data_IF_556046875501
#
_entry.id   IF_556046875501
#
_cell.length_a   1.000
_cell.length_b   1.000
_cell.length_c   1.000
_cell.angle_alpha   90.00
_cell.angle_beta   90.00
_cell.angle_gamma   90.00
#
_symmetry.space_group_name_H-M   'P 1'
#
loop_
_entity.id
_entity.type
_entity.pdbx_description
1 polymer ?
#
# COMPACT_ATOMS: atom_id res chain seq x y z
N UNK A 1 24.63 -37.98 -22.42
CA UNK A 1 24.41 -36.61 -22.21
C UNK A 1 23.00 -35.94 -22.44
N UNK A 2 22.09 -36.23 -23.64
CA UNK A 2 21.26 -35.38 -23.92
C UNK A 2 20.11 -35.54 -23.28
N UNK A 3 19.30 -36.53 -22.56
CA UNK A 3 18.10 -36.60 -21.79
C UNK A 3 18.03 -35.80 -20.06
N UNK A 4 18.85 -35.18 -19.92
CA UNK A 4 19.06 -34.49 -18.59
C UNK A 4 18.76 -32.73 -19.03
N UNK A 5 19.69 -32.66 -20.05
CA UNK A 5 19.32 -30.82 -20.75
C UNK A 5 17.97 -30.99 -20.98
N UNK A 6 17.40 -31.59 -22.10
CA UNK A 6 15.73 -31.55 -22.30
C UNK A 6 14.55 -31.62 -21.10
N UNK A 7 14.99 -32.39 -20.14
CA UNK A 7 14.26 -32.15 -18.89
C UNK A 7 14.40 -31.31 -18.10
N UNK A 8 15.64 -29.97 -18.14
CA UNK A 8 15.72 -29.00 -17.68
C UNK A 8 15.39 -28.02 -18.68
N UNK A 9 15.45 -27.67 -19.56
CA UNK A 9 14.78 -26.75 -20.17
C UNK A 9 13.21 -26.78 -20.10
N UNK A 10 12.49 -28.26 -20.50
CA UNK A 10 11.05 -28.19 -20.33
C UNK A 10 10.66 -27.83 -18.66
N UNK A 11 11.44 -28.20 -17.54
CA UNK A 11 11.26 -27.88 -16.42
C UNK A 11 10.81 -25.52 -16.35
N UNK A 12 12.33 -25.38 -16.87
CA UNK A 12 12.14 -24.41 -17.24
C UNK A 12 11.48 -23.34 -17.20
N UNK A 13 11.10 -23.70 -18.69
CA UNK A 13 9.92 -23.21 -19.09
C UNK A 13 8.43 -23.06 -18.80
N UNK A 14 8.08 -24.42 -18.09
CA UNK A 14 7.25 -24.34 -17.20
C UNK A 14 6.64 -23.97 -16.16
N UNK A 15 8.16 -23.77 -15.53
CA UNK A 15 8.23 -22.48 -14.10
C UNK A 15 7.74 -21.15 -14.78
N UNK A 16 8.31 -20.71 -15.68
CA UNK A 16 8.16 -19.66 -16.43
C UNK A 16 7.20 -19.13 -17.01
N UNK A 17 6.37 -19.71 -17.50
CA UNK A 17 5.26 -20.17 -18.01
C UNK A 17 3.58 -20.03 -16.59
N UNK A 18 3.93 -20.40 -15.46
CA UNK A 18 3.44 -20.41 -14.58
C UNK A 18 3.12 -19.42 -13.81
N UNK A 19 4.75 -18.80 -13.70
CA UNK A 19 4.87 -17.82 -12.94
C UNK A 19 4.53 -16.09 -13.90
N UNK A 20 4.55 -16.32 -14.97
CA UNK A 20 3.96 -15.89 -15.88
C UNK A 20 2.40 -15.41 -15.71
N UNK A 21 1.79 -16.43 -15.80
CA UNK A 21 0.26 -17.06 -15.57
C UNK A 21 -0.31 -16.35 -14.41
N UNK A 22 0.85 -16.42 -13.36
CA UNK A 22 0.39 -15.96 -11.89
C UNK A 22 0.54 -14.87 -11.56
N UNK A 23 1.32 -14.07 -12.48
CA UNK A 23 1.19 -12.58 -12.85
C UNK A 23 0.46 -11.69 -13.29
N UNK A 24 0.16 -11.96 -14.25
CA UNK A 24 -1.23 -12.37 -15.19
C UNK A 24 -2.52 -12.04 -14.51
N UNK A 25 -2.86 -12.93 -13.42
CA UNK A 25 -3.93 -12.91 -12.57
C UNK A 25 -3.85 -12.22 -11.26
N UNK A 26 -2.18 -12.22 -11.00
CA UNK A 26 -2.51 -10.90 -9.88
C UNK A 26 -2.11 -9.09 -10.69
N UNK A 27 -2.21 -9.08 -11.69
CA UNK A 27 -1.86 -8.03 -12.34
C UNK A 27 -3.26 -7.73 -12.48
N UNK A 28 -4.25 -8.49 -13.43
CA UNK A 28 -5.68 -8.64 -13.40
C UNK A 28 -6.55 -8.42 -12.25
N UNK A 29 -6.34 -8.67 -11.11
CA UNK A 29 -7.04 -8.75 -10.22
C UNK A 29 -6.94 -7.06 -9.43
N UNK A 30 -5.48 -6.90 -9.52
CA UNK A 30 -5.09 -5.45 -9.09
C UNK A 30 -5.69 -4.50 -10.03
N UNK A 31 -5.43 -4.67 -11.16
CA UNK A 31 -6.48 -3.59 -12.26
C UNK A 31 -8.38 -3.43 -11.91
N UNK A 32 -8.86 -4.90 -11.77
CA UNK A 32 -10.36 -4.91 -11.45
C UNK A 32 -10.48 -4.20 -9.97
N UNK A 33 -9.75 -4.69 -9.40
CA UNK A 33 -10.20 -4.00 -7.90
C UNK A 33 -9.81 -2.39 -7.71
N UNK A 34 -8.91 -1.72 -8.67
CA UNK A 34 -8.56 -0.67 -8.77
C UNK A 34 -10.02 0.04 -9.77
N UNK A 35 -10.96 -0.78 -10.53
CA UNK A 35 -11.47 -0.19 -11.56
C UNK A 35 -12.53 -0.24 -10.66
N UNK A 36 -12.61 -1.19 -9.43
CA UNK A 36 -14.36 -1.59 -9.05
C UNK A 36 -14.16 0.05 -7.52
N UNK A 37 -13.20 0.12 -7.34
CA UNK A 37 -12.88 0.91 -6.32
C UNK A 37 -13.30 2.45 -6.84
N UNK A 38 -12.67 2.71 -8.36
CA UNK A 38 -13.14 4.20 -9.42
C UNK A 38 -14.77 3.83 -9.43
N UNK A 39 -15.31 2.72 -9.81
CA UNK A 39 -16.74 2.94 -10.49
C UNK A 39 -17.46 3.23 -9.02
N UNK A 40 -17.13 2.71 -7.71
CA UNK A 40 -17.66 2.92 -6.68
C UNK A 40 -17.65 4.66 -6.10
N UNK A 41 -16.09 4.94 -6.53
CA UNK A 41 -16.15 6.37 -5.74
C UNK A 41 -17.28 7.74 -6.80
N UNK A 42 -17.35 7.07 -8.02
CA UNK A 42 -18.16 8.01 -9.23
C UNK A 42 -19.81 7.63 -8.40
N UNK A 43 -20.07 6.18 -8.49
CA UNK A 43 -21.36 6.20 -8.29
C UNK A 43 -21.43 6.91 -6.80
N UNK A 44 -20.71 7.64 -5.84
CA UNK A 44 -21.03 7.90 -4.52
C UNK A 44 -21.46 9.07 -5.15
N UNK A 45 -20.35 9.92 -5.91
CA UNK A 45 -20.59 11.29 -6.20
C UNK A 45 -21.70 11.47 -7.04
N UNK A 46 -22.56 10.85 -7.79
CA UNK A 46 -23.82 10.94 -8.35
C UNK A 46 -24.50 10.83 -7.61
N UNK A 47 -24.75 10.38 -6.16
CA UNK A 47 -25.72 10.24 -5.37
C UNK A 47 -25.78 11.25 -4.35
N UNK A 48 -24.57 12.15 -4.31
CA UNK A 48 -24.82 13.18 -3.50
C UNK A 48 -25.70 14.42 -3.30
N UNK A 49 -26.39 14.09 -2.73
CA UNK A 49 -27.54 15.15 -3.15
C UNK A 49 -27.21 16.56 -2.22
N UNK A 50 -26.82 17.66 -3.39
CA UNK A 50 -26.50 19.31 -2.49
C UNK A 50 -27.24 19.93 -1.64
N UNK A 51 -28.45 19.56 -1.80
CA UNK A 51 -29.02 20.61 -1.05
C UNK A 51 -29.02 19.23 0.87
N UNK A 52 -28.93 18.06 0.83
CA UNK A 52 -28.42 17.50 2.07
C UNK A 52 -27.30 17.71 2.42
N UNK A 53 -26.37 17.93 1.91
CA UNK A 53 -24.94 18.19 1.86
C UNK A 53 -24.69 19.74 2.54
N UNK A 54 -25.18 20.62 2.78
CA UNK A 54 -25.45 21.84 3.36
C UNK A 54 -26.16 21.07 5.20
N UNK A 55 -27.30 20.34 4.85
CA UNK A 55 -28.12 20.41 6.40
C UNK A 55 -26.72 19.17 7.11
N UNK A 56 -26.07 18.39 6.53
CA UNK A 56 -25.44 17.85 7.15
C UNK A 56 -24.02 18.02 7.36
N UNK A 57 -23.56 19.30 6.43
CA UNK A 57 -22.16 19.81 7.20
C UNK A 57 -22.17 20.74 8.44
N UNK A 58 -23.50 20.81 8.98
CA UNK A 58 -23.43 22.34 9.95
C UNK A 58 -24.49 20.99 11.42
N UNK A 59 -24.17 20.20 11.66
CA UNK A 59 -24.88 19.11 12.61
C UNK A 59 -24.04 18.48 13.17
N UNK A 60 -22.90 17.51 12.42
CA UNK A 60 -21.67 16.34 12.95
C UNK A 60 -20.80 16.99 13.69
N UNK A 61 -21.08 16.95 15.06
CA UNK A 61 -19.47 16.79 15.90
C UNK A 61 -19.50 14.94 15.56
N UNK A 62 -17.94 14.88 15.17
CA UNK A 62 -17.13 13.94 14.89
C UNK A 62 -17.47 12.66 15.75
N UNK A 63 -18.65 11.78 15.65
CA UNK A 63 -18.88 11.18 16.10
C UNK A 63 -17.67 9.57 15.72
N UNK A 64 -17.86 8.83 16.97
CA UNK A 64 -16.63 7.44 16.77
C UNK A 64 -17.44 6.81 15.78
N UNK A 65 -18.15 6.87 14.86
CA UNK A 65 -18.51 6.19 14.10
C UNK A 65 -18.16 7.24 12.90
N UNK A 66 -18.02 8.06 12.89
CA UNK A 66 -17.12 8.61 11.39
C UNK A 66 -15.97 8.44 11.42
N UNK A 67 -14.91 8.56 12.40
CA UNK A 67 -13.51 8.48 12.99
C UNK A 67 -13.50 7.05 12.64
N UNK A 68 -14.22 6.14 12.94
CA UNK A 68 -14.22 4.61 12.12
C UNK A 68 -14.41 4.34 10.83
N UNK A 69 -15.07 5.10 10.38
CA UNK A 69 -15.38 4.69 8.89
C UNK A 69 -14.02 5.49 7.99
N UNK A 70 -13.32 6.77 8.40
CA UNK A 70 -12.79 7.58 8.03
C UNK A 70 -11.79 6.86 7.88
N UNK A 71 -10.96 5.76 8.90
CA UNK A 71 -9.76 5.10 9.16
C UNK A 71 -9.71 3.86 8.29
N UNK A 72 -11.04 3.45 8.25
CA UNK A 72 -11.23 2.16 7.29
C UNK A 72 -11.15 2.83 6.32
N UNK A 73 -11.94 3.54 5.64
CA UNK A 73 -11.31 4.36 4.34
C UNK A 73 -9.86 4.75 4.16
N UNK A 74 -9.27 5.25 5.20
CA UNK A 74 -7.99 5.55 4.78
C UNK A 74 -6.88 4.05 4.60
N UNK A 75 -7.26 2.85 5.68
CA UNK A 75 -6.54 1.91 6.02
C UNK A 75 -6.93 0.90 4.59
N UNK A 76 -8.19 1.01 3.90
CA UNK A 76 -8.22 -0.08 2.47
C UNK A 76 -7.57 1.12 1.72
N UNK A 77 -7.45 2.02 1.96
CA UNK A 77 -7.10 2.82 0.30
C UNK A 77 -4.93 2.76 0.49
N UNK A 78 -4.78 2.57 1.53
CA UNK A 78 -3.42 2.43 2.16
C UNK A 78 -3.00 1.12 1.91
N UNK A 79 -3.58 -0.09 2.16
CA UNK A 79 -3.35 -0.98 1.86
C UNK A 79 -3.52 -1.27 0.52
N UNK A 80 -4.61 -1.09 -0.33
CA UNK A 80 -4.47 -1.56 -1.86
C UNK A 80 -3.53 -0.55 -2.97
N UNK A 81 -3.03 0.44 -2.27
CA UNK A 81 -2.07 1.39 -3.34
C UNK A 81 -0.30 0.55 -3.01
N UNK A 82 -0.29 0.41 -1.75
CA UNK A 82 0.67 -0.13 -0.60
C UNK A 82 1.28 -1.34 -0.39
N UNK A 83 0.30 -2.25 -0.65
CA UNK A 83 0.42 -3.87 -0.68
C UNK A 83 1.30 -4.28 -1.81
N UNK A 84 0.91 -3.39 -3.05
CA UNK A 84 1.88 -3.85 -4.72
C UNK A 84 3.16 -3.59 -4.52
N UNK A 85 3.40 -2.77 -3.77
CA UNK A 85 5.03 -2.02 -3.84
C UNK A 85 5.83 -3.24 -2.79
N UNK A 86 5.24 -4.18 -1.95
CA UNK A 86 5.94 -4.83 -1.14
C UNK A 86 6.03 -6.40 -1.87
N UNK A 87 4.82 -6.55 -3.07
CA UNK A 87 5.00 -8.14 -3.50
C UNK A 87 6.15 -8.47 -3.95
N UNK A 88 7.26 -7.43 -4.56
CA UNK A 88 8.35 -8.16 -5.21
C UNK A 88 8.96 -8.93 -3.84
N UNK A 89 9.45 -8.21 -2.99
CA UNK A 89 9.55 -8.46 -1.18
C UNK A 89 9.60 -10.25 -1.17
N UNK A 90 7.60 -9.74 -0.52
CA UNK A 90 7.36 -11.01 -0.25
C UNK A 90 7.48 -12.47 -0.88
N UNK A 91 7.61 -12.04 -2.68
CA UNK A 91 7.56 -13.21 -3.10
C UNK A 91 9.16 -13.74 -3.14
N UNK A 92 10.09 -12.75 -2.76
CA UNK A 92 11.49 -13.30 -2.69
C UNK A 92 11.36 -14.10 -1.14
N UNK A 93 10.88 -13.86 0.11
CA UNK A 93 10.78 -14.37 1.25
C UNK A 93 9.75 -15.55 0.89
N UNK A 94 8.75 -15.78 0.43
CA UNK A 94 8.35 -17.10 0.29
C UNK A 94 9.44 -18.25 -0.70
N UNK A 95 9.73 -17.67 -1.75
CA UNK A 95 10.88 -18.29 -2.63
C UNK A 95 11.89 -19.13 -1.68
N UNK A 96 12.40 -18.24 -0.69
CA UNK A 96 13.48 -18.63 0.15
C UNK A 96 13.37 -19.67 1.09
N UNK A 97 11.87 -19.40 1.71
CA UNK A 97 11.19 -20.36 2.26
C UNK A 97 11.40 -21.67 2.19
N UNK A 98 10.67 -21.95 0.15
CA UNK A 98 10.61 -22.94 -0.16
C UNK A 98 11.63 -23.50 -0.66
N UNK A 99 13.13 -22.92 -0.74
CA UNK A 99 13.86 -23.56 -1.19
C UNK A 99 14.96 -23.84 -0.02
N UNK A 100 14.43 -24.13 1.11
CA UNK A 100 15.01 -24.90 2.59
C UNK A 100 14.51 -25.59 2.46
N UNK A 101 15.58 -27.65 3.13
CA UNK A 101 14.97 -28.61 3.32
C UNK A 101 13.86 -28.88 3.91
N UNK A 102 13.26 -27.91 4.56
CA UNK A 102 12.48 -28.54 5.41
C UNK A 102 11.29 -28.73 5.36
N UNK A 103 10.35 -29.79 5.42
CA UNK A 103 8.98 -30.12 4.74
C UNK A 103 8.07 -29.56 4.81
N UNK A 104 7.75 -28.24 5.57
CA UNK A 104 7.02 -27.44 5.82
C UNK A 104 6.52 -26.09 5.17
N UNK A 105 7.90 -26.17 4.13
CA UNK A 105 7.53 -24.63 3.35
C UNK A 105 7.40 -23.24 4.02
N UNK A 106 8.00 -23.33 5.20
CA UNK A 106 7.49 -22.38 5.88
C UNK A 106 6.91 -20.82 5.42
N UNK A 107 6.17 -20.83 5.73
CA UNK A 107 5.46 -19.00 5.17
C UNK A 107 5.46 -18.19 6.20
N UNK A 108 6.31 -18.71 7.02
CA UNK A 108 6.54 -17.78 9.05
C UNK A 108 6.90 -16.63 8.46
N UNK A 109 8.09 -16.48 7.38
CA UNK A 109 9.00 -15.18 7.34
C UNK A 109 8.12 -14.22 7.02
N UNK A 110 7.60 -14.98 5.37
CA UNK A 110 6.70 -13.62 4.73
C UNK A 110 5.34 -13.31 5.21
N UNK A 111 4.51 -14.14 5.99
CA UNK A 111 3.62 -13.71 7.12
C UNK A 111 4.15 -12.61 7.74
N UNK A 112 5.02 -13.04 8.71
CA UNK A 112 5.35 -11.92 9.43
C UNK A 112 6.33 -10.54 8.64
N UNK A 113 7.12 -10.89 7.68
CA UNK A 113 6.94 -9.31 7.23
C UNK A 113 5.86 -8.43 6.51
N UNK A 114 5.11 -9.42 6.11
CA UNK A 114 3.72 -8.91 6.05
C UNK A 114 3.04 -7.94 6.88
N UNK A 115 3.25 -8.66 8.68
CA UNK A 115 2.08 -8.16 9.45
C UNK A 115 2.92 -6.53 10.21
N UNK A 116 4.77 -6.69 9.36
CA UNK A 116 5.10 -5.42 10.03
C UNK A 116 5.08 -4.24 9.12
N UNK A 117 5.07 -4.90 7.82
CA UNK A 117 4.57 -4.02 6.77
C UNK A 117 3.01 -3.05 6.76
N UNK A 118 2.15 -3.98 7.57
CA UNK A 118 1.08 -3.71 7.39
C UNK A 118 0.73 -2.95 8.98
N UNK A 119 1.00 -2.86 9.71
CA UNK A 119 1.13 -2.38 11.25
C UNK A 119 2.01 -0.99 10.55
N UNK A 120 2.85 -0.55 10.00
CA UNK A 120 2.75 0.81 9.66
C UNK A 120 2.11 1.45 8.74
N UNK A 121 1.36 0.50 8.07
CA UNK A 121 0.37 1.38 7.11
C UNK A 121 -0.70 1.56 7.90
N UNK A 122 -1.26 1.15 9.18
CA UNK A 122 -2.36 1.08 9.94
C UNK A 122 -2.12 2.15 10.69
N UNK A 123 -0.77 2.64 11.13
CA UNK A 123 -0.39 3.32 11.80
C UNK A 123 -0.37 4.91 11.36
N UNK A 124 -0.21 4.55 9.72
CA UNK A 124 0.01 6.13 8.78
C UNK A 124 -1.79 6.10 8.80
N UNK A 125 -2.61 5.46 8.46
CA UNK A 125 -3.73 5.62 8.22
C UNK A 125 -4.79 6.03 9.31
N UNK A 126 -4.13 5.77 10.40
CA UNK A 126 -4.86 6.50 12.05
C UNK A 126 -4.61 7.60 11.85
N UNK A 127 -2.94 8.25 11.63
CA UNK A 127 -2.12 9.85 12.11
C UNK A 127 -3.27 10.67 10.80
N UNK A 128 -3.15 9.92 9.63
CA UNK A 128 -4.37 10.76 8.41
C UNK A 128 -5.55 10.91 8.89
N UNK A 129 -6.49 10.06 9.43
CA UNK A 129 -7.59 10.48 10.03
C UNK A 129 -7.46 11.03 11.02
N UNK A 130 -6.56 11.46 12.00
CA UNK A 130 -6.59 12.50 12.80
C UNK A 130 -6.18 14.10 12.93
N UNK A 131 -5.23 13.63 11.05
CA UNK A 131 -5.10 14.58 10.66
C UNK A 131 -5.96 15.54 10.04
N UNK A 132 -7.07 14.72 9.54
CA UNK A 132 -8.16 14.83 8.54
C UNK A 132 -9.16 15.62 9.66
N UNK A 133 -9.30 14.90 11.00
CA UNK A 133 -10.26 15.83 11.88
C UNK A 133 -10.00 16.70 12.50
N UNK A 134 -8.60 16.74 12.51
CA UNK A 134 -8.24 18.08 13.12
C UNK A 134 -7.98 19.20 12.18
N UNK A 135 -8.15 19.30 11.15
CA UNK A 135 -8.11 19.97 9.71
C UNK A 135 -9.75 19.96 9.26
N UNK A 136 -11.01 19.13 9.41
CA UNK A 136 -11.88 19.61 9.93
C UNK A 136 -12.83 20.60 10.95
N UNK A 137 -11.95 20.52 11.99
CA UNK A 137 -12.38 21.11 13.03
C UNK A 137 -11.70 22.85 12.98
N UNK A 138 -11.18 22.81 12.15
CA UNK A 138 -10.11 24.40 11.76
C UNK A 138 -11.04 24.93 10.68
N UNK A 139 -12.26 24.16 9.98
CA UNK A 139 -12.74 24.43 8.87
C UNK A 139 -12.19 24.72 7.51
N UNK A 140 -10.82 24.28 7.95
CA UNK A 140 -9.44 24.07 6.38
C UNK A 140 -9.87 22.95 5.55
N UNK A 141 -10.99 21.84 5.90
CA UNK A 141 -11.12 20.85 4.80
C UNK A 141 -12.58 20.18 5.27
N UNK A 142 -13.25 20.34 3.66
CA UNK A 142 -14.80 20.16 4.02
C UNK A 142 -14.77 18.66 4.30
N UNK A 143 -15.71 18.16 5.04
CA UNK A 143 -16.00 16.51 5.32
C UNK A 143 -16.23 15.49 4.15
N UNK A 144 -15.53 15.92 3.13
CA UNK A 144 -15.42 15.41 1.43
C UNK A 144 -13.75 15.39 1.04
N UNK A 145 -13.30 15.79 2.28
CA UNK A 145 -11.63 16.21 1.90
C UNK A 145 -11.40 17.12 1.30
N UNK A 146 -12.26 18.47 1.00
CA UNK A 146 -11.65 19.66 -0.21
C UNK A 146 -11.23 20.36 0.34
N UNK A 147 -10.16 21.43 0.41
CA UNK A 147 -9.51 22.35 1.21
C UNK A 147 -10.55 23.59 0.81
N UNK A 148 -11.13 24.43 1.78
CA UNK A 148 -11.82 25.25 2.40
C UNK A 148 -10.90 26.87 2.17
N UNK A 149 -10.17 26.42 2.17
CA UNK A 149 -9.17 27.68 2.01
C UNK A 149 -8.26 27.54 0.81
N UNK A 150 -7.92 28.81 -0.14
CA UNK A 150 -6.79 28.92 -1.36
C UNK A 150 -5.75 28.97 -0.72
N UNK A 151 -5.43 29.81 0.88
CA UNK A 151 -4.24 29.99 1.33
C UNK A 151 -3.46 28.54 1.70
N UNK A 152 -4.37 28.10 2.24
CA UNK A 152 -3.90 26.57 2.89
C UNK A 152 -3.67 25.35 1.43
N UNK A 153 -4.50 25.26 1.00
CA UNK A 153 -4.12 24.74 -0.68
C UNK A 153 -2.99 25.39 -1.52
N UNK A 154 -2.64 26.61 -1.35
CA UNK A 154 -1.94 27.16 -2.01
C UNK A 154 -0.56 27.00 -1.26
N UNK A 155 -0.72 26.72 -0.27
CA UNK A 155 0.60 26.58 1.13
C UNK A 155 1.21 24.93 0.30
N UNK A 156 0.54 24.09 0.73
CA UNK A 156 0.48 22.60 1.02
C UNK A 156 0.56 22.30 -0.83
N UNK A 157 0.21 22.66 -1.70
CA UNK A 157 0.66 22.56 -3.61
C UNK A 157 2.22 23.20 -3.57
N UNK A 158 2.43 24.26 -2.85
CA UNK A 158 3.75 25.29 -2.66
C UNK A 158 5.02 24.38 -2.17
N UNK A 159 4.72 23.57 -0.74
CA UNK A 159 5.34 23.14 -0.22
C UNK A 159 5.45 21.54 -1.09
N UNK A 160 4.77 21.14 -1.67
CA UNK A 160 4.74 19.48 -2.58
C UNK A 160 4.95 20.04 -4.30
N UNK A 161 5.32 21.26 -4.81
CA UNK A 161 6.10 21.56 -5.77
C UNK A 161 7.73 21.30 -5.48
N UNK A 162 8.39 22.27 -4.23
CA UNK A 162 9.35 22.57 -3.69
C UNK A 162 9.82 20.89 -3.34
N UNK A 163 9.14 19.86 -3.02
CA UNK A 163 9.85 18.48 -2.98
C UNK A 163 9.46 17.86 -4.06
N UNK A 164 8.86 18.23 -5.21
CA UNK A 164 8.86 17.87 -6.17
C UNK A 164 10.17 18.14 -6.97
N UNK A 165 10.51 18.85 -7.05
CA UNK A 165 11.52 19.89 -7.91
C UNK A 165 12.91 19.79 -7.11
N UNK A 166 13.00 19.42 -6.06
CA UNK A 166 14.16 19.26 -5.36
C UNK A 166 14.94 17.85 -5.36
N UNK A 167 16.12 17.92 -5.10
CA UNK A 167 17.00 16.14 -5.85
C UNK A 167 16.76 15.31 -4.70
N UNK A 168 16.05 16.48 -3.22
CA UNK A 168 15.43 15.14 -2.43
C UNK A 168 15.12 13.97 -2.91
N UNK A 169 13.77 14.41 -3.50
CA UNK A 169 12.68 13.25 -3.90
C UNK A 169 13.58 12.05 -4.86
N UNK A 170 14.70 12.44 -5.52
CA UNK A 170 15.36 11.37 -6.43
C UNK A 170 16.52 10.56 -5.16
N UNK A 171 17.12 11.59 -4.16
CA UNK A 171 18.14 10.71 -3.15
C UNK A 171 16.90 9.90 -2.48
N UNK A 172 15.59 10.17 -2.22
CA UNK A 172 15.46 9.19 -1.17
C UNK A 172 14.63 8.38 -2.06
N UNK A 173 13.71 8.19 -3.63
CA UNK A 173 13.69 7.54 -4.38
C UNK A 173 14.46 6.42 -4.60
N UNK A 174 16.02 7.14 -4.69
CA UNK A 174 16.87 5.71 -5.01
C UNK A 174 17.33 5.18 -3.65
N UNK A 175 17.36 5.78 -2.63
CA UNK A 175 17.05 4.43 -1.24
C UNK A 175 15.80 3.27 -1.22
N UNK A 176 14.58 4.12 -1.18
CA UNK A 176 13.29 3.27 -1.17
C UNK A 176 12.86 2.72 -2.60
N UNK A 177 13.74 2.38 -3.48
CA UNK A 177 13.24 1.37 -4.78
C UNK A 177 14.64 0.55 -5.02
N UNK A 178 15.17 0.33 -4.32
CA UNK A 178 16.99 -0.58 -4.54
C UNK A 178 15.94 -1.90 -3.56
N UNK A 179 15.00 -2.90 -4.05
CA UNK A 179 14.81 -4.20 -3.58
C UNK A 179 16.01 -5.02 -2.80
N UNK A 180 17.06 -5.06 -3.85
CA UNK A 180 18.09 -5.91 -3.84
C UNK A 180 19.62 -5.02 -3.04
N UNK A 181 19.42 -3.88 -2.36
CA UNK A 181 20.11 -3.44 -2.19
C UNK A 181 19.48 -3.15 -0.26
N UNK A 182 17.82 -3.20 -0.54
CA UNK A 182 17.74 -3.36 1.26
C UNK A 182 17.37 -4.96 1.78
N UNK A 183 17.71 -5.93 0.69
CA UNK A 183 17.65 -7.35 1.31
C UNK A 183 18.93 -7.49 1.59
N UNK A 184 20.17 -7.27 0.87
CA UNK A 184 21.52 -7.60 1.44
C UNK A 184 22.20 -6.72 2.12
N UNK A 185 21.46 -5.07 2.96
CA UNK A 185 21.66 -4.27 3.99
C UNK A 185 21.01 -4.90 5.18
N UNK A 186 19.24 -5.19 5.49
CA UNK A 186 18.44 -5.23 6.03
C UNK A 186 18.07 -6.85 6.47
N UNK A 187 18.57 -7.85 5.94
CA UNK A 187 18.52 -9.15 6.06
C UNK A 187 18.71 -9.59 7.26
N UNK A 188 17.59 -9.93 7.73
CA UNK A 188 17.86 -10.48 9.23
C UNK A 188 16.87 -12.22 9.11
N UNK A 189 17.71 -13.41 9.71
CA UNK A 189 17.09 -14.47 9.43
C UNK A 189 15.59 -14.94 10.40
N UNK A 190 15.08 -15.65 10.46
CA UNK A 190 13.59 -16.22 11.27
C UNK A 190 12.24 -15.28 10.96
N UNK A 191 11.67 -15.02 11.96
CA UNK A 191 10.28 -14.51 11.91
C UNK A 191 10.21 -13.07 12.36
N UNK A 192 11.15 -12.96 13.49
CA UNK A 192 11.19 -11.85 14.22
C UNK A 192 11.79 -10.77 13.03
N UNK A 193 12.98 -11.39 12.48
CA UNK A 193 13.77 -10.92 11.91
C UNK A 193 12.84 -10.27 10.62
N UNK A 194 12.46 -11.65 9.52
CA UNK A 194 11.13 -10.70 8.69
C UNK A 194 9.91 -9.42 9.25
N UNK A 195 10.05 -9.74 10.32
CA UNK A 195 8.63 -8.73 11.15
C UNK A 195 9.34 -6.88 11.33
N UNK A 196 10.54 -7.39 11.70
CA UNK A 196 11.04 -5.55 11.61
C UNK A 196 11.91 -5.11 10.18
N UNK A 197 11.95 -5.92 9.07
CA UNK A 197 12.24 -5.93 7.74
C UNK A 197 10.98 -5.21 7.69
N UNK A 198 9.64 -6.03 7.60
CA UNK A 198 8.18 -5.01 7.21
C UNK A 198 8.52 -3.97 7.54
N UNK A 199 8.73 -3.37 9.35
CA UNK A 199 8.36 -2.25 9.61
C UNK A 199 9.44 -1.34 9.01
N UNK A 200 10.60 -1.36 8.58
CA UNK A 200 11.89 -0.50 8.17
C UNK A 200 11.37 -0.39 6.15
N UNK A 201 10.56 -1.59 6.14
CA UNK A 201 10.10 -1.53 4.57
C UNK A 201 9.07 -0.51 4.40
N UNK A 202 7.68 -0.14 5.10
CA UNK A 202 6.72 0.07 4.96
C UNK A 202 7.24 1.96 5.47
#
# INVERSE_FOLDING_TARGET
>A
MSRRMLSSQLRGSSVEAAARRDRGFLLAGLFGISALAWAYTIALADHADPGNALLHAHAHAWAATELGTTFLMWGVMMVAMMLPTAAPMLLALVRIGRARPDPSGSLLPASSFLLGYLLVWTAISLFATLAQWRLHERALVSASGASQSAVFGGVVLLLAGVFQLTPLKQACLRRCRSPLLFLMSQWRPGSWGALRMGIVHG
#
